data_IF_928515641617
#
_entry.id   IF_928515641617
#
_cell.length_a   1.000
_cell.length_b   1.000
_cell.length_c   1.000
_cell.angle_alpha   90.00
_cell.angle_beta   90.00
_cell.angle_gamma   90.00
#
_symmetry.space_group_name_H-M   'P 1'
#
loop_
_entity.id
_entity.type
_entity.pdbx_description
1 polymer ?
#
# COMPACT_ATOMS: atom_id res chain seq x y z
N UNK A 1 21.86 -36.25 -1.89
CA UNK A 1 22.39 -36.10 -0.41
C UNK A 1 21.80 -36.61 0.94
N UNK A 2 22.04 -37.08 1.56
CA UNK A 2 21.33 -37.50 2.76
C UNK A 2 20.84 -37.14 3.65
N UNK A 3 19.40 -37.05 4.16
CA UNK A 3 18.75 -36.10 4.71
C UNK A 3 19.38 -35.91 6.29
N UNK A 4 19.80 -37.42 6.58
CA UNK A 4 20.77 -36.62 8.04
C UNK A 4 22.27 -36.38 8.13
N UNK A 5 22.68 -36.05 6.42
CA UNK A 5 23.99 -35.55 6.30
C UNK A 5 23.50 -34.11 6.38
N UNK A 6 21.94 -33.47 6.01
CA UNK A 6 21.78 -31.56 6.09
C UNK A 6 21.44 -31.98 7.69
N UNK A 7 20.90 -32.77 8.45
CA UNK A 7 20.30 -32.52 9.46
C UNK A 7 21.53 -32.37 10.90
N UNK A 8 22.75 -33.09 10.54
CA UNK A 8 24.16 -32.90 11.65
C UNK A 8 24.60 -31.62 11.28
N UNK A 9 24.16 -31.23 9.98
CA UNK A 9 25.05 -29.61 9.34
C UNK A 9 24.04 -28.62 9.99
N UNK A 10 22.79 -28.54 9.49
CA UNK A 10 22.54 -27.54 10.54
C UNK A 10 22.39 -27.64 12.25
N UNK A 11 22.28 -28.63 12.71
CA UNK A 11 22.38 -29.04 13.82
C UNK A 11 24.07 -28.00 14.97
N UNK A 12 24.97 -28.56 13.82
CA UNK A 12 26.46 -27.81 13.93
C UNK A 12 26.55 -26.45 13.70
N UNK A 13 26.08 -25.71 12.76
CA UNK A 13 25.61 -24.87 12.66
C UNK A 13 24.65 -23.79 13.65
N UNK A 14 23.67 -24.30 14.17
CA UNK A 14 22.99 -24.08 14.79
C UNK A 14 22.89 -24.26 16.78
N UNK A 15 24.12 -25.13 16.92
CA UNK A 15 24.25 -25.55 17.93
C UNK A 15 24.12 -23.63 18.94
N UNK A 16 24.55 -22.50 18.27
CA UNK A 16 24.49 -21.56 18.96
C UNK A 16 23.29 -20.90 19.90
N UNK A 17 22.33 -21.07 19.03
CA UNK A 17 21.12 -21.81 19.52
C UNK A 17 20.64 -22.37 20.71
N UNK A 18 21.35 -23.06 20.85
CA UNK A 18 21.01 -24.41 22.31
C UNK A 18 20.82 -23.22 23.80
N UNK A 19 21.34 -22.43 23.36
CA UNK A 19 21.78 -21.36 24.55
C UNK A 19 20.44 -20.56 24.64
N UNK A 20 19.88 -20.67 23.78
CA UNK A 20 18.45 -18.94 24.01
C UNK A 20 17.14 -19.84 23.69
N UNK A 21 17.41 -21.22 23.93
CA UNK A 21 15.98 -22.27 23.92
C UNK A 21 15.06 -22.01 24.64
N UNK A 22 15.13 -21.26 25.75
CA UNK A 22 14.20 -20.52 26.59
C UNK A 22 13.23 -19.31 26.20
N UNK A 23 14.54 -18.59 25.16
CA UNK A 23 14.17 -17.58 25.12
C UNK A 23 13.42 -17.27 23.51
N UNK A 24 13.61 -18.24 22.69
CA UNK A 24 13.20 -18.48 21.16
C UNK A 24 11.73 -18.42 21.57
N UNK A 25 10.65 -19.17 22.60
CA UNK A 25 9.38 -19.24 22.38
C UNK A 25 8.85 -17.91 22.84
N UNK A 26 9.94 -17.00 23.97
CA UNK A 26 9.13 -15.39 24.16
C UNK A 26 9.53 -14.66 22.90
N UNK A 27 10.35 -14.58 22.29
CA UNK A 27 10.57 -14.02 21.15
C UNK A 27 9.74 -14.40 20.07
N UNK A 28 9.21 -15.70 19.77
CA UNK A 28 8.73 -15.98 18.78
C UNK A 28 6.57 -15.51 19.19
N UNK A 29 6.31 -15.43 20.73
CA UNK A 29 5.12 -14.77 20.68
C UNK A 29 5.63 -13.48 20.71
N UNK A 30 6.59 -12.45 21.13
CA UNK A 30 6.58 -11.22 20.43
C UNK A 30 6.80 -10.84 19.16
N UNK A 31 7.40 -11.72 18.34
CA UNK A 31 7.02 -11.68 16.90
C UNK A 31 5.48 -12.11 16.33
N UNK A 32 4.68 -12.78 16.88
CA UNK A 32 3.32 -12.93 16.26
C UNK A 32 2.38 -11.41 16.94
N UNK A 33 2.38 -10.85 17.82
CA UNK A 33 2.13 -9.93 18.67
C UNK A 33 2.17 -8.66 17.46
N UNK A 34 3.38 -8.61 17.12
CA UNK A 34 3.66 -7.15 16.67
C UNK A 34 3.17 -7.55 14.99
N UNK A 35 3.50 -9.12 14.61
CA UNK A 35 2.90 -9.06 13.24
C UNK A 35 1.20 -8.99 12.85
N UNK A 36 0.70 -9.98 13.98
CA UNK A 36 -0.76 -9.71 14.01
C UNK A 36 -1.76 -8.42 14.25
N UNK A 37 -0.74 -7.49 14.86
CA UNK A 37 -0.98 -5.80 15.12
C UNK A 37 -1.07 -5.35 13.48
N UNK A 38 0.18 -5.45 12.67
CA UNK A 38 0.76 -4.87 11.68
C UNK A 38 0.08 -5.56 10.60
N UNK A 39 -0.52 -6.59 10.21
CA UNK A 39 -1.27 -7.24 9.91
C UNK A 39 -2.70 -6.69 9.99
N UNK A 40 -3.30 -6.65 10.94
CA UNK A 40 -4.68 -5.93 11.29
C UNK A 40 -4.54 -4.57 10.82
N UNK A 41 -3.72 -3.53 11.14
CA UNK A 41 -3.61 -2.27 10.56
C UNK A 41 -3.20 -2.24 9.15
N UNK A 42 -2.35 -2.77 8.62
CA UNK A 42 -2.73 -2.75 7.02
C UNK A 42 -3.69 -3.31 5.90
N UNK A 43 -4.77 -3.66 6.52
CA UNK A 43 -6.15 -4.11 6.48
C UNK A 43 -7.63 -3.31 6.40
N UNK A 44 -7.36 -3.05 7.84
CA UNK A 44 -8.65 -2.24 8.80
C UNK A 44 -8.02 -0.99 8.68
N UNK A 45 -6.46 -0.42 8.66
CA UNK A 45 -6.27 1.08 9.38
C UNK A 45 -6.13 0.94 10.91
N UNK A 46 -6.02 2.31 11.20
CA UNK A 46 -6.22 2.81 12.22
C UNK A 46 -7.49 3.26 12.72
N UNK A 47 -8.12 2.92 13.54
CA UNK A 47 -9.67 3.28 13.92
C UNK A 47 -10.35 3.07 15.36
N UNK A 48 -10.89 3.79 15.79
CA UNK A 48 -11.70 3.41 17.33
C UNK A 48 -11.76 1.75 17.77
N UNK A 49 -11.78 0.79 16.78
CA UNK A 49 -11.95 -0.27 16.96
C UNK A 49 -10.78 -1.41 16.73
N UNK A 50 -9.78 -0.59 16.18
CA UNK A 50 -8.01 -1.09 16.23
C UNK A 50 -8.28 -2.01 17.37
N UNK A 51 -8.16 -1.66 19.35
CA UNK A 51 -7.74 -2.54 19.64
C UNK A 51 -8.88 -3.49 20.47
N UNK A 52 -9.73 -3.15 19.88
CA UNK A 52 -10.77 -4.64 20.21
C UNK A 52 -10.19 -5.58 19.47
N UNK A 53 -9.98 -5.20 17.96
CA UNK A 53 -9.69 -6.35 17.13
C UNK A 53 -8.45 -7.18 17.08
N UNK A 54 -7.15 -6.23 18.19
CA UNK A 54 -6.37 -6.42 18.49
C UNK A 54 -5.94 -7.18 19.46
N UNK A 55 -6.51 -7.15 20.21
CA UNK A 55 -6.92 -7.76 21.48
C UNK A 55 -7.44 -9.25 21.13
N UNK A 56 -9.08 -9.65 20.14
CA UNK A 56 -9.51 -10.33 19.81
C UNK A 56 -8.79 -11.44 19.10
N UNK A 57 -7.39 -10.81 18.22
CA UNK A 57 -6.41 -11.48 17.60
C UNK A 57 -5.43 -11.95 18.39
N UNK A 58 -5.18 -11.73 19.45
CA UNK A 58 -4.38 -12.33 20.50
C UNK A 58 -4.44 -12.74 21.49
N UNK A 59 -6.00 -12.68 21.77
CA UNK A 59 -6.49 -13.54 22.67
C UNK A 59 -6.40 -15.31 23.14
N UNK A 60 -5.79 -16.01 21.86
CA UNK A 60 -5.28 -17.47 22.01
C UNK A 60 -3.43 -17.50 22.60
N UNK A 61 -2.98 -16.33 22.54
CA UNK A 61 -1.44 -16.39 22.74
C UNK A 61 -1.66 -16.38 24.48
N UNK A 62 -0.91 -16.96 25.14
CA UNK A 62 -0.44 -17.16 26.49
C UNK A 62 0.75 -16.00 26.95
N UNK A 63 0.25 -14.98 27.25
CA UNK A 63 1.10 -14.15 27.42
C UNK A 63 2.02 -14.20 28.65
N UNK A 64 3.16 -14.98 28.70
CA UNK A 64 4.14 -15.02 30.09
C UNK A 64 4.26 -13.81 31.22
N UNK A 65 4.70 -13.89 31.91
CA UNK A 65 4.84 -12.32 33.04
C UNK A 65 6.12 -12.00 31.75
N UNK A 66 7.08 -12.41 31.73
CA UNK A 66 8.26 -11.69 31.43
C UNK A 66 7.95 -10.89 29.94
N UNK A 67 6.76 -11.08 29.08
CA UNK A 67 5.87 -10.50 28.07
C UNK A 67 5.25 -9.25 28.12
N UNK A 68 4.55 -9.45 29.34
CA UNK A 68 3.84 -8.24 30.07
C UNK A 68 4.09 -6.79 29.82
N UNK A 69 5.22 -6.72 30.23
CA UNK A 69 6.13 -4.91 29.93
C UNK A 69 5.72 -5.07 28.15
N UNK A 70 6.35 -5.87 27.65
CA UNK A 70 5.97 -5.94 25.67
C UNK A 70 4.64 -5.52 25.10
N UNK A 71 4.08 -6.61 25.62
CA UNK A 71 2.12 -6.26 25.40
C UNK A 71 1.70 -4.94 25.71
N UNK A 72 2.01 -4.57 27.09
CA UNK A 72 1.43 -3.06 27.64
C UNK A 72 2.45 -1.90 26.77
N UNK A 73 3.38 -2.01 26.09
CA UNK A 73 3.91 -1.12 25.09
C UNK A 73 3.22 -1.32 23.93
N UNK A 74 2.77 -2.08 23.35
CA UNK A 74 2.13 -2.14 22.08
C UNK A 74 0.70 -1.81 22.45
N UNK A 75 -0.25 -2.06 23.41
CA UNK A 75 -1.02 -1.30 23.93
C UNK A 75 -0.95 0.10 24.41
N UNK A 76 -0.13 0.97 24.69
CA UNK A 76 0.36 1.62 25.36
C UNK A 76 0.29 3.07 23.40
N UNK A 77 1.37 2.22 22.72
CA UNK A 77 1.45 1.93 21.47
C UNK A 77 0.42 2.93 20.50
N UNK A 78 -0.23 1.51 20.79
CA UNK A 78 -2.03 2.17 19.98
C UNK A 78 -2.75 2.83 20.26
N UNK A 79 -3.19 3.21 21.83
CA UNK A 79 -3.92 3.98 22.44
C UNK A 79 -2.97 5.64 22.00
N UNK A 80 -2.21 5.53 22.03
CA UNK A 80 -1.79 7.36 21.81
C UNK A 80 -1.51 7.10 20.15
N UNK A 81 -1.74 6.63 19.46
CA UNK A 81 -1.66 6.74 17.98
C UNK A 81 -2.88 7.05 17.89
N UNK A 82 -3.95 6.34 18.48
CA UNK A 82 -5.90 6.55 18.63
C UNK A 82 -6.18 7.95 19.22
N UNK A 83 -5.05 8.77 19.45
CA UNK A 83 -5.53 10.43 20.26
C UNK A 83 -5.73 11.07 19.02
N UNK A 84 -4.79 10.18 18.08
CA UNK A 84 -4.86 11.24 16.58
C UNK A 84 -5.71 10.98 15.73
N UNK A 85 -6.61 9.92 16.01
CA UNK A 85 -7.71 9.56 14.77
C UNK A 85 -9.17 10.46 15.56
N UNK A 86 -9.76 11.30 14.36
CA UNK A 86 -10.58 11.53 14.70
C UNK A 86 -11.86 10.84 14.85
N UNK A 87 -13.05 11.22 15.34
CA UNK A 87 -14.46 10.45 15.33
C UNK A 87 -14.57 9.97 14.16
N UNK A 88 -14.82 8.83 14.07
CA UNK A 88 -15.38 7.93 12.36
C UNK A 88 -14.30 7.99 11.32
N UNK A 89 -13.14 8.30 11.67
CA UNK A 89 -12.10 8.31 10.86
C UNK A 89 -11.29 7.16 10.80
N UNK A 90 -11.03 6.72 9.75
CA UNK A 90 -9.81 5.52 9.55
C UNK A 90 -8.60 5.94 8.90
N UNK A 91 -7.19 5.70 9.33
CA UNK A 91 -6.30 6.34 8.96
C UNK A 91 -5.31 4.88 8.34
N UNK A 92 -4.68 5.69 7.37
CA UNK A 92 -4.24 4.39 6.78
C UNK A 92 -2.57 4.35 7.50
N UNK A 93 -2.08 2.98 8.05
CA UNK A 93 -1.40 3.13 9.41
C UNK A 93 -0.03 2.70 8.51
N UNK A 94 0.28 2.27 6.76
CA UNK A 94 1.48 2.52 6.20
C UNK A 94 0.92 2.54 5.04
N UNK A 95 2.37 2.70 3.99
CA UNK A 95 2.23 3.19 2.68
C UNK A 95 2.52 1.98 1.55
N UNK A 96 2.47 0.74 2.30
CA UNK A 96 2.43 -0.64 1.52
C UNK A 96 1.31 -0.44 0.51
N UNK A 97 0.09 0.26 0.78
CA UNK A 97 -1.05 0.31 0.12
C UNK A 97 -1.29 0.99 -0.95
N UNK A 98 -0.28 2.20 -0.83
CA UNK A 98 -0.13 3.14 -2.03
C UNK A 98 0.72 2.71 -2.85
N UNK A 99 2.24 1.60 -2.27
CA UNK A 99 3.45 1.15 -2.87
C UNK A 99 2.61 -0.04 -3.81
N UNK A 100 1.74 -0.50 -3.30
CA UNK A 100 0.77 -1.97 -3.93
C UNK A 100 0.19 -1.42 -5.35
N UNK A 101 -0.62 -0.12 -5.12
CA UNK A 101 -1.28 0.45 -6.31
C UNK A 101 -0.34 1.03 -7.21
N UNK A 102 0.68 1.55 -7.10
CA UNK A 102 1.89 1.97 -8.03
C UNK A 102 2.67 0.82 -8.71
N UNK A 103 2.56 -0.70 -7.76
CA UNK A 103 3.05 -1.20 -8.32
C UNK A 103 2.06 -1.78 -9.63
N UNK A 104 0.53 -2.55 -9.47
CA UNK A 104 -0.26 -2.62 -10.08
C UNK A 104 -0.47 -1.85 -11.24
N UNK A 105 0.04 -0.29 -11.05
CA UNK A 105 -0.32 0.75 -12.05
C UNK A 105 1.36 0.70 -13.09
N UNK A 106 2.52 0.69 -12.04
CA UNK A 106 3.85 0.25 -13.38
C UNK A 106 2.94 -0.97 -14.28
N UNK A 107 2.36 -1.87 -13.63
CA UNK A 107 2.40 -3.41 -14.55
C UNK A 107 1.50 -3.13 -15.55
N UNK A 108 0.21 -2.48 -15.10
CA UNK A 108 -0.63 -1.84 -16.39
C UNK A 108 0.36 -0.78 -17.43
N UNK A 109 0.61 -0.08 -16.72
CA UNK A 109 1.22 0.76 -17.70
C UNK A 109 2.56 0.75 -18.91
N UNK A 110 3.02 -0.81 -18.25
CA UNK A 110 3.85 -1.63 -19.31
C UNK A 110 3.31 -1.96 -20.76
N UNK A 111 1.52 -2.81 -19.85
CA UNK A 111 1.09 -3.32 -21.67
C UNK A 111 0.54 -2.07 -22.55
N UNK A 112 0.40 -0.38 -21.78
CA UNK A 112 -0.18 0.77 -22.72
C UNK A 112 0.73 1.35 -23.68
N UNK A 113 0.63 1.22 -24.80
CA UNK A 113 0.86 2.12 -25.49
C UNK A 113 1.02 3.69 -25.08
N UNK A 114 0.37 4.32 -24.39
CA UNK A 114 0.16 5.63 -24.24
C UNK A 114 1.16 5.29 -22.66
N UNK A 115 2.22 6.27 -22.82
CA UNK A 115 3.08 6.53 -21.99
C UNK A 115 3.22 7.94 -20.99
N UNK A 116 2.04 8.46 -21.37
CA UNK A 116 2.06 9.75 -20.84
C UNK A 116 1.04 9.62 -19.38
N UNK A 117 1.64 9.83 -18.58
CA UNK A 117 1.39 9.81 -17.07
C UNK A 117 0.30 10.12 -16.64
N UNK A 118 -0.19 11.49 -17.26
CA UNK A 118 -1.49 11.98 -17.34
C UNK A 118 -3.00 11.70 -17.78
N UNK A 119 -2.47 11.10 -18.97
CA UNK A 119 -3.95 10.67 -19.20
C UNK A 119 -4.04 9.32 -18.81
N UNK A 120 -3.11 8.57 -18.06
CA UNK A 120 -3.26 7.68 -17.43
C UNK A 120 -3.19 7.58 -15.73
N UNK A 121 -3.00 8.37 -15.36
CA UNK A 121 -3.05 9.19 -14.14
C UNK A 121 -4.69 8.00 -13.34
N UNK A 122 -5.96 8.73 -14.43
CA UNK A 122 -7.71 8.47 -14.15
C UNK A 122 -7.05 6.18 -14.08
N UNK A 123 -6.11 5.76 -14.55
CA UNK A 123 -6.24 4.09 -14.33
C UNK A 123 -6.45 3.72 -13.03
N UNK A 124 -5.30 4.81 -12.02
CA UNK A 124 -5.11 4.66 -11.23
C UNK A 124 -6.30 3.88 -10.15
N UNK A 125 -7.20 5.21 -10.31
CA UNK A 125 -9.24 4.29 -9.91
C UNK A 125 -9.40 3.27 -10.07
N UNK A 126 -9.20 3.46 -11.46
CA UNK A 126 -9.80 2.13 -12.00
C UNK A 126 -9.13 0.41 -11.54
N UNK A 127 -7.90 0.51 -11.26
CA UNK A 127 -7.04 -0.46 -10.28
C UNK A 127 -7.72 -0.73 -9.01
N UNK A 128 -8.82 0.36 -7.96
CA UNK A 128 -8.76 0.40 -6.96
C UNK A 128 -10.33 -0.51 -6.96
N UNK A 129 -11.29 -1.21 -7.83
CA UNK A 129 -12.82 -1.23 -8.37
C UNK A 129 -12.65 -2.30 -9.27
N UNK A 130 -13.71 -3.18 -8.75
CA UNK A 130 -14.22 -3.94 -10.08
C UNK A 130 -14.53 -3.73 -11.16
N UNK A 131 -13.95 -3.38 -12.20
CA UNK A 131 -14.62 -3.00 -13.55
C UNK A 131 -15.69 -3.67 -14.12
N UNK A 132 -16.91 -3.48 -13.96
CA UNK A 132 -18.32 -4.38 -14.37
C UNK A 132 -18.60 -3.83 -15.91
N UNK A 133 -19.46 -4.18 -16.77
CA UNK A 133 -20.04 -3.82 -17.88
C UNK A 133 -21.29 -2.58 -17.22
N UNK A 134 -21.49 -2.67 -16.30
CA UNK A 134 -22.71 -1.89 -15.56
C UNK A 134 -22.35 -0.31 -15.38
N UNK A 135 -20.95 -0.67 -14.80
CA UNK A 135 -20.04 0.69 -14.39
C UNK A 135 -19.31 1.29 -15.72
N UNK A 136 -19.56 0.38 -16.58
CA UNK A 136 -18.71 1.15 -17.77
C UNK A 136 -19.89 1.40 -18.93
N UNK A 137 -20.78 0.97 -18.88
CA UNK A 137 -22.16 1.67 -19.44
C UNK A 137 -22.59 2.98 -18.58
N UNK A 138 -22.76 3.19 -17.80
CA UNK A 138 -23.18 4.22 -16.35
C UNK A 138 -21.59 4.82 -16.98
N UNK A 139 -20.76 4.41 -16.71
CA UNK A 139 -19.87 6.07 -17.07
C UNK A 139 -20.05 6.77 -18.49
N UNK A 140 -19.82 6.07 -19.77
CA UNK A 140 -20.08 6.55 -21.05
C UNK A 140 -21.65 7.00 -21.39
N UNK A 141 -22.26 6.82 -20.54
CA UNK A 141 -24.27 7.40 -20.28
C UNK A 141 -23.87 8.59 -19.47
N UNK A 142 -23.48 9.06 -18.85
CA UNK A 142 -23.14 9.91 -17.84
C UNK A 142 -21.87 11.38 -18.31
N UNK A 143 -20.95 11.05 -18.39
CA UNK A 143 -20.21 11.80 -18.86
C UNK A 143 -19.45 11.86 -20.28
N UNK A 144 -20.22 13.18 -20.44
CA UNK A 144 -19.34 13.98 -22.23
C UNK A 144 -18.25 13.46 -22.05
N UNK A 145 -17.81 13.53 -23.68
CA UNK A 145 -16.24 13.73 -23.70
C UNK A 145 -15.69 14.97 -23.52
N UNK A 146 -16.21 16.27 -23.98
CA UNK A 146 -16.33 17.17 -23.73
C UNK A 146 -15.70 17.95 -22.31
N UNK A 147 -16.92 17.27 -21.67
CA UNK A 147 -16.08 17.69 -19.91
C UNK A 147 -15.15 17.12 -19.30
N UNK A 148 -14.95 15.98 -19.88
CA UNK A 148 -13.72 15.02 -19.82
C UNK A 148 -12.12 15.88 -20.56
N UNK A 149 -12.13 16.39 -21.55
CA UNK A 149 -11.36 17.17 -22.34
C UNK A 149 -11.08 18.74 -21.22
N UNK A 150 -12.43 18.99 -21.25
CA UNK A 150 -12.37 20.39 -20.31
C UNK A 150 -11.49 20.76 -19.06
N UNK A 151 -11.61 19.18 -18.42
CA UNK A 151 -11.52 18.97 -17.48
C UNK A 151 -9.99 18.64 -17.04
N UNK A 152 -9.34 17.51 -18.01
CA UNK A 152 -7.77 17.63 -18.27
C UNK A 152 -7.09 18.58 -18.83
N UNK A 153 -7.57 19.33 -19.30
CA UNK A 153 -6.98 20.44 -19.35
C UNK A 153 -6.80 21.13 -18.26
N UNK A 154 -7.64 22.30 -17.30
CA UNK A 154 -7.78 22.29 -16.19
C UNK A 154 -6.68 21.75 -14.84
N UNK A 155 -7.61 20.48 -14.60
CA UNK A 155 -5.88 20.29 -13.93
C UNK A 155 -4.83 19.38 -14.45
N UNK A 156 -4.68 19.11 -15.70
CA UNK A 156 -3.15 19.44 -15.94
C UNK A 156 -2.32 20.13 -17.03
N UNK A 157 -3.08 21.22 -17.67
CA UNK A 157 -2.34 22.18 -18.43
C UNK A 157 -2.60 21.20 -19.71
N UNK A 158 -1.70 22.16 -20.71
CA UNK A 158 -1.14 21.83 -21.76
C UNK A 158 0.29 20.87 -21.72
N UNK A 159 0.43 19.74 -22.41
CA UNK A 159 1.27 18.68 -22.46
C UNK A 159 2.46 19.26 -22.76
N UNK A 160 3.52 18.74 -22.43
CA UNK A 160 5.23 19.13 -22.50
C UNK A 160 4.83 18.67 -24.22
N UNK A 161 4.42 17.80 -25.12
CA UNK A 161 4.40 17.75 -26.65
C UNK A 161 3.68 19.06 -27.38
N UNK A 162 2.53 19.21 -26.36
CA UNK A 162 1.78 20.45 -27.34
C UNK A 162 2.19 21.76 -27.00
N UNK A 163 3.63 21.90 -25.88
CA UNK A 163 4.25 23.25 -25.98
C UNK A 163 5.15 22.90 -26.84
N UNK A 164 5.83 21.91 -26.88
CA UNK A 164 7.18 22.05 -28.13
C UNK A 164 6.07 22.31 -29.10
N UNK A 165 5.33 21.26 -29.76
CA UNK A 165 4.58 21.80 -30.98
C UNK A 165 4.30 23.58 -31.36
N UNK A 166 3.52 23.60 -30.36
CA UNK A 166 3.42 25.28 -30.51
C UNK A 166 4.12 26.25 -30.60
N UNK A 167 5.43 25.44 -30.15
CA UNK A 167 6.82 26.94 -30.05
C UNK A 167 7.11 26.08 -31.62
N UNK A 168 7.34 25.00 -31.96
CA UNK A 168 7.75 24.73 -33.38
C UNK A 168 6.68 25.17 -34.64
N UNK A 169 5.39 25.11 -34.94
CA UNK A 169 4.25 26.01 -35.18
C UNK A 169 4.10 27.07 -35.31
N UNK A 170 4.39 27.94 -34.12
CA UNK A 170 4.68 29.60 -33.86
C UNK A 170 5.84 30.04 -34.29
N UNK A 171 6.91 29.26 -34.83
CA UNK A 171 8.32 29.59 -35.36
C UNK A 171 8.52 28.97 -36.92
N UNK A 172 7.03 28.13 -37.57
CA UNK A 172 6.68 28.11 -38.41
C UNK A 172 6.09 29.59 -39.43
N UNK A 173 5.24 30.08 -38.96
CA UNK A 173 4.41 31.69 -39.19
C UNK A 173 5.39 32.56 -39.14
N UNK A 174 6.45 32.51 -38.37
CA UNK A 174 7.32 33.26 -37.92
C UNK A 174 8.75 33.70 -39.78
N UNK A 175 8.64 32.23 -40.11
CA UNK A 175 9.89 32.24 -41.07
C UNK A 175 8.80 32.24 -42.72
N UNK A 176 7.64 32.66 -42.36
CA UNK A 176 6.79 32.97 -43.77
C UNK A 176 7.04 34.29 -43.93
N UNK A 177 7.40 35.04 -43.62
CA UNK A 177 7.70 36.49 -43.41
C UNK A 177 9.21 37.25 -42.78
N UNK A 178 9.87 36.27 -44.21
CA UNK A 178 10.95 37.03 -44.64
C UNK A 178 11.59 37.02 -46.26
#
# INVERSE_FOLDING_TARGET
MSSDKLEKRLKYKLAWLDKYQSEIPLWATMIEMTRTLEKQLKISGLNKESPNHFYKKISHLLISPPLELFYHKIVNYLKNELIKVKDNQTIMATSDVLESIFGKYKNFSKRCPLKDFRQTLLTIPLLTMKLTTNIVQQALSTVRCRDLSEWIDEIFGQSMLSKRRAVITGSLDDMKTA
#
